data_IF_987835026141
#
_entry.id   IF_987835026141
#
_cell.length_a   1.000
_cell.length_b   1.000
_cell.length_c   1.000
_cell.angle_alpha   90.00
_cell.angle_beta   90.00
_cell.angle_gamma   90.00
#
_symmetry.space_group_name_H-M   'P 1'
#
loop_
_entity.id
_entity.type
_entity.pdbx_description
1 polymer ?
#
# COMPACT_ATOMS: atom_id res chain seq x y z
N UNK A 1 9.17 16.60 -4.48
CA UNK A 1 8.74 15.12 -3.79
C UNK A 1 7.28 14.82 -4.42
N UNK A 2 6.42 16.27 -4.04
CA UNK A 2 4.93 16.03 -4.64
C UNK A 2 4.53 15.38 -5.79
N UNK A 3 5.70 15.92 -7.14
CA UNK A 3 5.43 15.65 -8.50
C UNK A 3 5.64 14.68 -8.54
N UNK A 4 7.07 13.91 -7.49
CA UNK A 4 7.13 12.28 -7.66
C UNK A 4 6.57 11.12 -7.35
N UNK A 5 5.54 11.75 -5.82
CA UNK A 5 4.30 10.82 -5.92
C UNK A 5 3.45 10.77 -6.75
N UNK A 6 2.83 11.86 -7.48
CA UNK A 6 2.28 12.18 -8.67
C UNK A 6 2.33 11.31 -10.09
N UNK A 7 3.57 11.01 -10.10
CA UNK A 7 3.64 10.64 -11.17
C UNK A 7 4.23 8.87 -10.62
N UNK A 8 4.69 8.71 -9.47
CA UNK A 8 4.46 7.19 -8.84
C UNK A 8 2.82 6.66 -8.90
N UNK A 9 2.49 7.41 -8.62
CA UNK A 9 0.85 6.65 -7.89
C UNK A 9 -0.35 6.43 -9.64
N UNK A 10 -0.12 7.58 -10.18
CA UNK A 10 -0.36 7.16 -11.54
C UNK A 10 0.27 6.43 -12.58
N UNK A 11 1.94 5.96 -12.28
CA UNK A 11 2.09 4.54 -13.22
C UNK A 11 1.90 3.45 -12.40
N UNK A 12 1.78 3.17 -11.47
CA UNK A 12 1.32 2.21 -10.64
C UNK A 12 -0.17 2.27 -10.99
N UNK A 13 -1.24 2.73 -10.84
CA UNK A 13 -2.40 2.78 -10.78
C UNK A 13 -2.84 2.07 -12.25
N UNK A 14 -2.12 2.65 -13.80
CA UNK A 14 -2.13 2.09 -14.43
C UNK A 14 -1.56 0.56 -14.86
N UNK A 15 -1.11 0.42 -14.01
CA UNK A 15 -0.64 -0.82 -13.61
C UNK A 15 -1.37 -1.89 -12.89
N UNK A 16 -2.07 -1.45 -12.00
CA UNK A 16 -2.97 -1.97 -10.93
C UNK A 16 -4.54 -1.12 -10.27
N UNK A 17 -4.98 -0.74 -11.79
CA UNK A 17 -6.19 0.03 -11.69
C UNK A 17 -6.62 0.02 -10.52
N UNK A 18 -7.21 -1.33 -10.18
CA UNK A 18 -8.61 -1.65 -9.21
C UNK A 18 -7.43 -1.77 -7.21
N UNK A 19 -6.12 -1.30 -7.62
CA UNK A 19 -5.47 -1.48 -6.28
C UNK A 19 -6.24 -0.94 -4.89
N UNK A 20 -6.70 0.33 -4.97
CA UNK A 20 -6.96 0.54 -3.59
C UNK A 20 -8.27 -0.26 -3.18
N UNK A 21 -9.23 -0.34 -4.21
CA UNK A 21 -10.81 -1.05 -3.76
C UNK A 21 -10.06 -2.52 -3.21
N UNK A 22 -9.02 -3.21 -4.00
CA UNK A 22 -8.52 -4.84 -3.72
C UNK A 22 -7.70 -4.78 -2.28
N UNK A 23 -7.11 -3.62 -2.35
CA UNK A 23 -6.51 -3.56 -1.13
C UNK A 23 -7.43 -3.22 0.14
N UNK A 24 -8.59 -2.30 0.19
CA UNK A 24 -9.45 -2.17 1.33
C UNK A 24 -10.05 -3.55 1.62
N UNK A 25 -10.02 -4.09 0.36
CA UNK A 25 -11.07 -5.76 0.58
C UNK A 25 -10.46 -6.59 1.70
N UNK A 26 -9.39 -6.09 2.05
CA UNK A 26 -8.46 -6.91 2.72
C UNK A 26 -8.54 -6.18 4.28
N UNK A 27 -8.81 -5.29 4.22
CA UNK A 27 -8.78 -4.38 5.76
C UNK A 27 -10.77 -4.56 6.48
N UNK A 28 -10.79 -4.57 7.75
CA UNK A 28 -12.00 -4.57 8.23
C UNK A 28 -13.02 -3.44 7.88
N UNK A 29 -14.09 -3.60 7.64
CA UNK A 29 -14.98 -2.56 7.14
C UNK A 29 -14.27 -1.13 7.72
N UNK A 30 -14.89 -1.10 8.96
CA UNK A 30 -14.18 -0.14 9.67
C UNK A 30 -13.48 0.85 9.71
N UNK A 31 -12.23 -0.23 8.70
CA UNK A 31 -11.02 0.43 8.74
C UNK A 31 -10.02 1.03 7.56
N UNK A 32 -11.17 0.77 6.90
CA UNK A 32 -10.61 1.06 5.25
C UNK A 32 -9.93 2.42 5.12
N UNK A 33 -8.78 2.25 4.44
CA UNK A 33 -8.35 3.84 4.19
C UNK A 33 -9.30 5.12 3.36
N UNK A 34 -9.59 5.59 3.50
CA UNK A 34 -10.37 6.84 3.00
C UNK A 34 -9.76 7.97 2.20
N UNK A 35 -9.55 7.88 1.30
CA UNK A 35 -8.60 8.94 0.72
C UNK A 35 -9.56 10.76 0.42
N UNK A 36 -8.62 12.04 1.02
CA UNK A 36 -9.19 13.18 0.23
C UNK A 36 -9.20 13.35 -1.13
N UNK A 37 -10.24 14.32 -0.99
CA UNK A 37 -10.16 14.64 -2.49
C UNK A 37 -9.38 15.28 -3.09
N UNK A 38 -9.34 14.45 -4.12
CA UNK A 38 -8.15 14.66 -5.27
C UNK A 38 -7.16 13.71 -5.34
N UNK A 39 -7.16 13.16 -3.98
CA UNK A 39 -5.72 12.02 -3.35
C UNK A 39 -6.23 10.51 -4.17
N UNK A 40 -5.05 10.36 -5.27
CA UNK A 40 -5.38 8.75 -5.63
C UNK A 40 -4.70 7.93 -4.90
N UNK A 41 -3.51 8.10 -4.12
CA UNK A 41 -2.94 7.16 -2.89
C UNK A 41 -2.46 8.09 -1.82
N UNK A 42 -2.42 7.82 -1.08
CA UNK A 42 -1.77 8.39 0.32
C UNK A 42 -0.34 7.17 0.64
N UNK A 43 0.67 8.14 1.81
CA UNK A 43 1.67 7.00 2.27
C UNK A 43 1.45 5.76 2.31
N UNK A 44 0.09 5.27 3.38
CA UNK A 44 0.18 3.82 3.69
C UNK A 44 -0.20 3.21 2.00
N UNK A 45 -0.59 3.84 1.23
CA UNK A 45 -1.05 2.74 0.19
C UNK A 45 -0.27 2.65 -0.87
N UNK A 46 0.83 4.06 -0.69
CA UNK A 46 2.40 3.66 -1.30
C UNK A 46 3.36 3.11 -0.84
N UNK A 47 3.15 2.73 0.33
CA UNK A 47 3.95 1.16 1.00
C UNK A 47 3.85 0.07 0.57
N UNK A 48 2.34 0.21 0.47
CA UNK A 48 1.93 -1.51 0.04
C UNK A 48 1.90 -1.51 -1.12
N UNK A 49 1.80 -0.32 -1.76
CA UNK A 49 2.08 -0.10 -3.36
C UNK A 49 3.73 -1.05 -3.79
N UNK A 50 4.22 -0.52 -2.86
CA UNK A 50 5.77 -1.20 -3.01
C UNK A 50 5.91 -2.23 -3.00
N UNK A 51 5.58 -2.68 -1.76
CA UNK A 51 5.29 -4.36 -1.19
C UNK A 51 5.02 -5.00 -2.10
N UNK A 52 3.51 -4.69 -2.71
CA UNK A 52 3.00 -5.47 -4.28
C UNK A 52 4.11 -5.75 -5.27
N UNK A 53 4.94 -4.16 -5.61
CA UNK A 53 5.91 -4.41 -6.43
C UNK A 53 7.16 -5.59 -6.17
N UNK A 54 7.29 -6.15 -5.10
CA UNK A 54 8.36 -7.05 -4.18
C UNK A 54 8.81 -6.44 -3.40
N UNK A 55 9.27 -4.63 -3.45
CA UNK A 55 10.01 -4.38 -2.67
C UNK A 55 9.25 -4.61 -0.94
N UNK A 56 9.97 -4.99 -0.17
CA UNK A 56 9.60 -5.41 1.14
C UNK A 56 10.51 -5.28 1.94
N UNK A 57 11.55 -4.92 1.71
CA UNK A 57 12.91 -4.17 2.87
C UNK A 57 12.67 -2.56 3.41
N UNK A 58 11.45 -2.65 4.63
CA UNK A 58 11.64 -1.14 5.43
C UNK A 58 12.62 0.01 4.84
N UNK A 59 13.88 -0.57 4.69
CA UNK A 59 15.00 0.74 4.91
C UNK A 59 15.01 0.85 3.58
N UNK A 60 14.71 -0.28 2.38
CA UNK A 60 14.76 0.18 0.66
C UNK A 60 12.99 1.29 0.67
N UNK A 61 11.78 1.13 1.04
CA UNK A 61 10.83 2.02 1.10
C UNK A 61 11.17 3.08 1.59
N UNK A 62 11.72 2.77 2.81
CA UNK A 62 11.88 4.46 3.58
C UNK A 62 12.75 5.50 2.55
N UNK A 63 13.64 4.72 1.86
CA UNK A 63 14.72 5.35 1.23
C UNK A 63 14.02 5.94 -0.16
N UNK A 64 12.86 5.19 -1.17
CA UNK A 64 12.08 5.46 -2.00
C UNK A 64 11.25 6.28 -1.60
N UNK A 65 10.38 6.41 -0.87
CA UNK A 65 9.60 7.36 -0.76
C UNK A 65 9.83 8.17 0.84
N UNK A 66 11.03 8.49 1.05
CA UNK A 66 11.90 9.81 1.39
C UNK A 66 11.27 9.77 3.18
N UNK A 67 10.66 8.81 3.69
CA UNK A 67 10.95 8.84 5.43
C UNK A 67 11.74 7.76 5.91
N UNK A 68 11.49 8.10 7.29
CA UNK A 68 12.67 7.11 8.32
C UNK A 68 12.10 5.99 7.98
N UNK A 69 13.01 4.89 8.39
CA UNK A 69 12.42 3.55 8.55
C UNK A 69 11.89 3.34 9.74
N UNK A 70 11.99 4.41 10.84
CA UNK A 70 10.64 3.79 12.04
C UNK A 70 9.71 4.42 11.50
N UNK A 71 9.49 5.17 10.52
CA UNK A 71 7.99 5.59 10.15
C UNK A 71 7.25 4.30 9.16
N UNK A 72 7.83 3.83 8.89
CA UNK A 72 7.52 2.65 7.49
C UNK A 72 6.96 1.74 8.44
N UNK A 73 8.02 1.33 9.40
CA UNK A 73 7.84 0.40 10.56
C UNK A 73 6.19 0.80 10.91
N UNK A 74 6.22 1.76 11.59
CA UNK A 74 5.06 2.40 12.10
C UNK A 74 3.71 1.73 11.36
N UNK A 75 3.72 2.52 9.93
CA UNK A 75 2.42 2.31 8.91
C UNK A 75 2.40 0.73 8.84
N UNK A 76 3.58 0.28 9.01
CA UNK A 76 3.08 -1.61 8.27
C UNK A 76 2.67 -2.22 9.08
N UNK A 77 3.18 -1.61 10.60
CA UNK A 77 2.16 -2.49 11.74
C UNK A 77 0.98 -1.96 11.87
N UNK A 78 0.73 -0.51 12.36
CA UNK A 78 -0.61 0.44 12.10
C UNK A 78 -1.71 -0.77 11.14
N UNK A 79 -1.23 -0.49 9.96
CA UNK A 79 -2.16 -1.28 8.79
C UNK A 79 -2.05 -2.65 8.75
N UNK A 80 -1.28 -3.27 9.43
CA UNK A 80 -1.58 -4.62 9.53
C UNK A 80 -2.72 -5.55 10.84
N UNK A 81 -3.00 -4.26 11.64
CA UNK A 81 -3.61 -4.48 12.85
C UNK A 81 -5.16 -4.06 11.83
N UNK A 82 -4.88 -3.29 11.13
CA UNK A 82 -6.61 -2.94 10.14
C UNK A 82 -6.99 -4.60 9.48
N UNK A 83 -6.15 -5.42 9.46
CA UNK A 83 -6.68 -6.52 8.67
C UNK A 83 -8.02 -7.18 9.08
N UNK A 84 -8.95 -7.21 7.86
CA UNK A 84 -10.43 -8.47 7.81
C UNK A 84 -9.89 -9.63 8.59
N UNK A 85 -8.65 -10.51 7.79
CA UNK A 85 -8.44 -11.75 8.66
C UNK A 85 -6.86 -11.59 9.11
N UNK A 86 -6.24 -12.79 8.99
CA UNK A 86 -5.27 -13.02 9.76
C UNK A 86 -4.06 -11.94 9.58
N UNK A 87 -3.47 -10.79 10.76
CA UNK A 87 -2.58 -9.51 9.83
C UNK A 87 -1.37 -10.30 10.07
N UNK A 88 -1.23 -11.41 10.12
CA UNK A 88 0.42 -11.90 9.85
C UNK A 88 0.43 -12.39 8.23
N UNK A 89 -0.53 -12.72 7.30
CA UNK A 89 -0.52 -12.75 6.28
C UNK A 89 -1.45 -11.93 5.52
N UNK A 90 -1.18 -10.31 6.23
CA UNK A 90 -2.02 -9.15 5.11
C UNK A 90 -0.79 -8.64 3.70
N UNK A 91 0.17 -9.08 3.80
CA UNK A 91 1.09 -8.38 3.00
C UNK A 91 1.24 -9.95 2.10
N UNK A 92 1.35 -10.64 2.34
CA UNK A 92 1.44 -12.17 1.41
C UNK A 92 -0.13 -11.80 0.59
N UNK A 93 -1.02 -11.19 1.14
CA UNK A 93 -2.40 -11.14 0.57
C UNK A 93 -2.59 -10.18 -0.57
N UNK A 94 -1.74 -9.11 -0.03
CA UNK A 94 -1.11 -7.83 -0.98
C UNK A 94 -0.87 -8.52 -2.23
N UNK A 95 0.40 -9.16 -2.09
CA UNK A 95 1.05 -9.41 -3.42
C UNK A 95 0.68 -10.38 -4.54
N UNK A 96 -1.17 -10.64 -3.85
CA UNK A 96 -1.92 -11.03 -4.98
C UNK A 96 -2.90 -10.50 -6.25
N UNK A 97 -2.79 -8.84 -5.21
CA UNK A 97 -3.75 -8.35 -6.08
C UNK A 97 -3.52 -8.40 -7.31
N UNK A 98 -4.17 -8.16 -8.07
CA UNK A 98 -3.75 -8.01 -9.74
C UNK A 98 -3.50 -9.18 -10.02
N UNK A 99 -3.18 -10.07 -9.71
CA UNK A 99 -2.92 -11.66 -10.03
C UNK A 99 -3.93 -12.02 -10.91
N UNK A 100 -3.90 -12.95 -12.56
CA UNK A 100 -4.59 -13.39 -13.16
C UNK A 100 -4.89 -15.25 -11.50
N UNK A 101 -6.26 -15.70 -11.99
CA UNK A 101 -6.58 -16.65 -11.17
C UNK A 101 -6.16 -17.96 -11.96
N UNK A 102 -5.64 -18.19 -13.32
CA UNK A 102 -5.45 -19.42 -13.41
C UNK A 102 -4.36 -19.76 -13.54
#
# INVERSE_FOLDING_TARGET
>A
LKEFYTNFDNTFLQLFPTFVEDFNALLADDEQISLKAGERMNTELRIFALIRLGITDSVKIAQFLRYSVTTIYNYRTKVRNKAAGDRDLLEQEVMTIGKSKN
#
